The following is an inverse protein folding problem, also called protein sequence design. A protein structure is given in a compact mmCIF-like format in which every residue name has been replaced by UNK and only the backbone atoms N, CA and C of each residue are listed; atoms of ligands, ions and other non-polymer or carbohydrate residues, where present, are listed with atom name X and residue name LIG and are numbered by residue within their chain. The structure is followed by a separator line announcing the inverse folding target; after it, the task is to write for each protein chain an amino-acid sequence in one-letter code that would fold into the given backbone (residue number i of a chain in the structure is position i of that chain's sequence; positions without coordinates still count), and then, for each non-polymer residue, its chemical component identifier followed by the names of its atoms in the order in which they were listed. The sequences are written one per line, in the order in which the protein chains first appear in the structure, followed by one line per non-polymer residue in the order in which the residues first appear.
data_IF_160723082433
#
_entry.id   IF_160723082433
#
_cell.length_a   1.000
_cell.length_b   1.000
_cell.length_c   1.000
_cell.angle_alpha   90.00
_cell.angle_beta   90.00
_cell.angle_gamma   90.00
#
_symmetry.space_group_name_H-M   'P 1'
#
loop_
_entity.id
_entity.type
_entity.pdbx_description
1 polymer ?
#
# COMPACT_ATOMS: atom_id res chain seq x y z
N UNK A 1 -13.38 -12.40 -42.56
CA UNK A 1 -14.64 -12.29 -41.29
C UNK A 1 -14.33 -12.68 -39.86
N UNK A 2 -13.22 -14.06 -40.30
CA UNK A 2 -12.96 -14.82 -38.28
C UNK A 2 -12.14 -13.48 -37.96
N UNK A 3 -11.09 -13.21 -38.62
CA UNK A 3 -9.74 -11.82 -38.63
C UNK A 3 -10.68 -10.57 -37.51
N UNK A 4 -11.28 -9.92 -38.55
CA UNK A 4 -12.01 -8.49 -37.78
C UNK A 4 -13.09 -8.97 -36.53
N UNK A 5 -13.50 -10.03 -36.77
CA UNK A 5 -14.61 -10.29 -35.24
C UNK A 5 -13.14 -10.36 -34.08
N UNK A 6 -12.61 -11.06 -34.24
CA UNK A 6 -11.33 -11.25 -33.15
C UNK A 6 -10.74 -9.87 -33.10
N UNK A 7 -10.21 -9.23 -33.65
CA UNK A 7 -9.70 -7.98 -33.62
C UNK A 7 -10.18 -6.57 -32.96
N UNK A 8 -11.89 -6.95 -33.07
CA UNK A 8 -12.57 -6.33 -32.48
C UNK A 8 -12.81 -6.38 -31.26
N UNK A 9 -13.18 -7.72 -30.54
CA UNK A 9 -13.11 -8.46 -29.42
C UNK A 9 -11.57 -8.11 -28.82
N UNK A 10 -10.59 -8.34 -29.01
CA UNK A 10 -9.02 -7.80 -28.47
C UNK A 10 -8.98 -6.50 -28.29
N UNK A 11 -9.40 -5.96 -29.35
CA UNK A 11 -9.50 -4.32 -29.01
C UNK A 11 -10.32 -3.92 -28.06
N UNK A 12 -12.06 -4.33 -27.72
CA UNK A 12 -12.20 -3.91 -26.21
C UNK A 12 -12.05 -4.24 -25.54
N UNK A 13 -11.33 -5.56 -25.21
CA UNK A 13 -10.64 -6.35 -24.31
C UNK A 13 -9.50 -5.65 -23.93
N UNK A 14 -8.83 -5.06 -24.59
CA UNK A 14 -7.18 -4.12 -23.80
C UNK A 14 -7.95 -2.60 -24.12
N UNK A 15 -9.27 -2.26 -24.62
CA UNK A 15 -9.33 -0.78 -24.20
C UNK A 15 -10.42 -1.13 -22.65
N UNK A 16 -11.35 -2.29 -22.23
CA UNK A 16 -11.01 -2.46 -21.36
C UNK A 16 -10.07 -2.99 -19.96
N UNK A 17 -9.12 -3.20 -20.48
CA UNK A 17 -7.92 -3.31 -19.41
C UNK A 17 -7.30 -1.73 -19.48
N UNK A 18 -7.43 -1.29 -20.39
CA UNK A 18 -6.62 0.31 -19.99
C UNK A 18 -7.43 1.25 -19.06
N UNK A 19 -8.78 1.04 -19.60
CA UNK A 19 -9.68 2.09 -18.74
C UNK A 19 -9.55 1.58 -17.24
N UNK A 20 -9.43 -0.26 -16.88
CA UNK A 20 -10.01 -0.43 -15.77
C UNK A 20 -8.15 -0.17 -14.88
N UNK A 21 -6.72 -0.37 -15.71
CA UNK A 21 -5.54 0.56 -14.69
C UNK A 21 -5.65 1.93 -14.94
N UNK A 22 -6.50 2.75 -16.00
CA UNK A 22 -6.83 3.90 -15.45
C UNK A 22 -7.38 4.29 -15.01
N UNK A 23 -8.33 3.42 -14.31
CA UNK A 23 -9.02 3.71 -13.13
C UNK A 23 -8.82 3.51 -12.04
N UNK A 24 -7.42 2.39 -11.80
CA UNK A 24 -7.20 2.16 -10.29
C UNK A 24 -5.79 3.28 -10.36
N UNK A 25 -5.13 3.34 -11.40
CA UNK A 25 -3.94 4.17 -11.04
C UNK A 25 -4.38 5.75 -10.78
N UNK A 26 -5.19 6.33 -11.37
CA UNK A 26 -5.49 7.67 -10.82
C UNK A 26 -5.51 8.17 -9.77
N UNK A 27 -6.58 6.77 -8.82
CA UNK A 27 -6.58 7.07 -7.18
C UNK A 27 -5.08 6.73 -6.79
N UNK A 28 -4.13 6.81 -7.51
CA UNK A 28 -2.50 6.57 -6.72
C UNK A 28 -2.11 7.79 -7.16
N UNK A 29 -2.25 8.42 -7.89
CA UNK A 29 -1.90 10.17 -8.18
C UNK A 29 -2.46 11.08 -6.85
N UNK A 30 -3.73 10.93 -6.50
CA UNK A 30 -4.52 11.76 -5.56
C UNK A 30 -4.15 11.33 -4.20
N UNK A 31 -3.92 10.01 -3.71
CA UNK A 31 -3.56 9.58 -2.62
C UNK A 31 -1.92 10.09 -2.06
N UNK A 32 -0.78 9.99 -3.36
CA UNK A 32 0.33 10.63 -3.10
C UNK A 32 0.09 12.32 -3.03
N UNK A 33 -0.93 12.66 -4.09
CA UNK A 33 -0.50 13.78 -3.29
C UNK A 33 -1.50 14.58 -1.54
N UNK A 34 -2.78 13.34 -1.61
CA UNK A 34 -2.79 13.62 -0.06
C UNK A 34 -1.78 12.91 1.13
N UNK A 35 -0.65 12.37 0.66
CA UNK A 35 0.08 11.94 1.22
C UNK A 35 1.74 12.95 1.39
N UNK A 36 1.08 13.75 0.33
CA UNK A 36 2.51 15.17 0.79
C UNK A 36 1.55 16.47 1.22
N UNK A 37 0.51 16.42 1.84
CA UNK A 37 -0.13 17.43 2.33
C UNK A 37 -0.26 16.80 3.93
N UNK A 38 -0.12 15.19 4.48
CA UNK A 38 0.68 14.65 5.53
C UNK A 38 1.69 14.58 6.02
N UNK A 39 2.42 14.53 5.38
CA UNK A 39 4.14 15.04 5.20
C UNK A 39 4.31 16.39 5.70
N UNK A 40 3.89 17.29 5.37
CA UNK A 40 4.15 18.60 5.72
C UNK A 40 3.62 19.11 7.02
N UNK A 41 2.33 18.37 7.15
CA UNK A 41 1.50 18.72 8.65
C UNK A 41 2.27 17.83 9.89
N UNK A 42 2.76 16.55 9.16
CA UNK A 42 3.69 16.22 10.35
C UNK A 42 5.40 16.00 10.47
N UNK A 43 5.74 17.01 9.07
CA UNK A 43 6.92 17.51 9.32
C UNK A 43 7.67 15.89 9.31
N UNK A 44 7.13 15.23 8.49
CA UNK A 44 7.76 14.02 8.29
C UNK A 44 9.36 13.95 7.53
N UNK A 45 9.77 13.13 7.34
CA UNK A 45 11.50 13.10 6.67
C UNK A 45 11.43 12.80 5.06
N UNK A 46 12.04 12.14 4.62
CA UNK A 46 11.90 11.95 3.05
C UNK A 46 11.80 10.39 3.08
N UNK A 47 12.06 9.66 3.70
CA UNK A 47 11.71 8.16 3.83
C UNK A 47 10.37 7.81 4.13
N UNK A 48 10.17 8.55 5.72
CA UNK A 48 8.96 8.65 5.78
C UNK A 48 7.76 9.06 5.06
N UNK A 49 7.87 9.99 4.18
CA UNK A 49 6.98 10.79 2.75
C UNK A 49 7.08 9.25 1.90
N UNK A 50 7.63 8.32 1.13
CA UNK A 50 7.56 7.29 0.52
C UNK A 50 7.03 5.95 1.12
N UNK A 51 7.21 5.78 2.68
CA UNK A 51 6.47 5.02 3.08
C UNK A 51 4.99 5.02 3.85
N UNK A 52 4.92 6.41 3.52
CA UNK A 52 3.65 7.23 3.81
C UNK A 52 2.56 6.93 2.52
N UNK A 53 3.34 7.22 1.51
CA UNK A 53 2.67 6.58 0.26
C UNK A 53 2.42 5.50 0.00
N UNK A 54 3.26 4.42 0.16
CA UNK A 54 2.50 3.16 -0.31
C UNK A 54 1.78 2.30 0.84
N UNK A 55 2.06 2.80 2.42
CA UNK A 55 0.63 2.67 3.20
C UNK A 55 -0.26 3.16 2.56
N UNK A 56 -0.78 4.42 2.14
CA UNK A 56 -1.76 4.99 2.19
C UNK A 56 -2.75 4.65 0.62
N UNK A 57 -1.64 4.34 -0.10
CA UNK A 57 -2.37 3.90 -1.27
C UNK A 57 -2.89 2.16 -1.32
N UNK A 58 -2.40 1.88 -0.08
CA UNK A 58 -2.72 0.58 -0.30
C UNK A 58 -3.86 0.34 0.64
N UNK A 59 -4.01 1.37 1.55
CA UNK A 59 -5.23 1.37 2.53
C UNK A 59 -6.72 2.14 1.80
N UNK A 60 -6.47 2.89 0.93
CA UNK A 60 -7.55 3.81 0.32
C UNK A 60 -7.68 2.14 -0.95
N UNK A 61 -6.85 1.81 -1.54
CA UNK A 61 -7.12 0.50 -2.42
C UNK A 61 -8.35 -0.36 -1.93
N UNK A 62 -7.70 -0.77 -0.35
CA UNK A 62 -8.30 -1.38 -0.39
C UNK A 62 -10.19 -1.17 0.44
N UNK A 63 -10.06 -0.23 0.81
CA UNK A 63 -11.30 0.62 1.33
C UNK A 63 -12.36 0.79 -0.24
N UNK A 64 -11.43 1.05 -1.16
CA UNK A 64 -12.55 1.17 -2.34
C UNK A 64 -12.84 -0.26 -3.02
N UNK A 65 -12.02 -0.89 -2.85
CA UNK A 65 -12.29 -2.74 -3.40
C UNK A 65 -13.85 -3.34 -2.34
N UNK A 66 -13.35 -3.11 -1.01
CA UNK A 66 -14.26 -4.20 -0.12
C UNK A 66 -15.74 -3.91 -0.59
N UNK A 67 -16.01 -2.90 -0.66
CA UNK A 67 -17.53 -2.88 -0.67
C UNK A 67 -18.23 -3.69 -1.47
N UNK A 68 -17.55 -4.00 -2.70
CA UNK A 68 -17.42 -4.82 -3.97
C UNK A 68 -17.20 -6.48 -3.45
N UNK A 69 -15.94 -6.52 -3.50
CA UNK A 69 -15.39 -7.67 -2.85
C UNK A 69 -15.48 -8.57 -1.79
N UNK A 70 -15.89 -7.72 -0.35
CA UNK A 70 -15.69 -7.98 0.74
C UNK A 70 -14.33 -7.92 1.22
N UNK A 71 -13.75 -8.20 2.56
CA UNK A 71 -12.87 -7.96 3.18
C UNK A 71 -11.84 -9.05 2.77
N UNK A 72 -11.89 -9.92 2.56
CA UNK A 72 -10.70 -10.77 2.48
C UNK A 72 -10.07 -10.79 1.58
N UNK A 73 -10.99 -10.91 -0.42
CA UNK A 73 -10.79 -10.62 -1.40
C UNK A 73 -10.19 -9.18 -1.50
N UNK A 74 -10.63 -8.20 -1.03
CA UNK A 74 -9.87 -6.75 -1.07
C UNK A 74 -8.57 -6.57 -0.49
N UNK A 75 -8.32 -7.35 0.20
CA UNK A 75 -6.83 -7.22 0.96
C UNK A 75 -5.93 -7.82 0.20
N UNK A 76 -6.94 -9.28 -0.57
CA UNK A 76 -5.86 -9.68 -1.38
C UNK A 76 -5.47 -9.22 -2.74
N UNK A 77 -6.48 -8.56 -3.05
CA UNK A 77 -6.22 -8.23 -4.37
C UNK A 77 -5.56 -6.67 -4.56
N UNK A 78 -5.66 -6.01 -3.34
CA UNK A 78 -4.57 -5.17 -3.05
C UNK A 78 -3.28 -5.06 -3.02
N UNK A 79 -2.88 -5.83 -2.45
CA UNK A 79 -1.60 -6.68 -2.30
C UNK A 79 -1.35 -7.33 -3.78
N UNK A 80 -1.81 -7.59 -4.11
CA UNK A 80 -1.14 -8.17 -5.83
C UNK A 80 -1.22 -7.41 -6.63
N UNK A 81 -2.25 -6.03 -6.35
CA UNK A 81 -1.79 -4.86 -7.29
C UNK A 81 -0.67 -4.35 -6.89
N UNK A 82 -0.03 -3.91 -5.67
CA UNK A 82 0.94 -3.57 -4.84
C UNK A 82 1.93 -4.66 -5.68
N UNK A 83 2.15 -6.03 -5.60
CA UNK A 83 3.33 -6.67 -6.27
C UNK A 83 3.47 -6.16 -7.95
N UNK A 84 2.20 -6.09 -8.45
CA UNK A 84 2.35 -5.56 -10.00
C UNK A 84 3.23 -4.52 -10.13
N UNK A 85 2.27 -3.01 -9.11
CA UNK A 85 2.76 -2.26 -9.35
C UNK A 85 4.50 -2.11 -9.82
N UNK A 86 5.28 -2.46 -7.78
CA UNK A 86 6.56 -2.47 -8.03
C UNK A 86 7.12 -3.38 -9.20
N UNK A 87 6.47 -5.01 -9.84
CA UNK A 87 7.22 -5.49 -11.37
C UNK A 87 6.98 -4.53 -12.62
N UNK A 88 5.84 -3.75 -12.78
CA UNK A 88 6.05 -2.43 -13.77
C UNK A 88 6.83 -1.50 -13.33
N UNK A 89 7.04 -0.89 -12.04
CA UNK A 89 8.06 -0.09 -11.84
C UNK A 89 9.66 -0.78 -12.20
N UNK A 90 10.07 -1.77 -11.91
CA UNK A 90 11.55 -1.89 -12.10
C UNK A 90 11.14 -2.42 -13.78
N UNK A 91 10.47 -2.42 -14.73
CA UNK A 91 10.77 -2.88 -15.72
C UNK A 91 10.71 -1.46 -16.54
N UNK A 92 9.89 -0.67 -16.19
CA UNK A 92 9.86 1.12 -16.63
C UNK A 92 10.97 2.79 -16.27
N UNK A 93 11.70 1.56 -14.94
CA UNK A 93 12.27 3.53 -14.67
C UNK A 93 13.68 2.69 -14.88
N UNK A 94 14.52 4.09 -15.53
CA UNK A 94 15.51 3.75 -15.96
C UNK A 94 17.26 2.88 -14.55
N UNK A 95 16.42 3.44 -13.55
CA UNK A 95 17.06 2.35 -12.53
C UNK A 95 16.07 1.88 -11.79
N UNK A 96 16.52 0.32 -11.58
CA UNK A 96 15.77 -0.81 -11.24
C UNK A 96 16.12 -0.75 -9.55
N UNK A 97 15.13 -0.61 -8.60
CA UNK A 97 15.25 -0.84 -6.85
C UNK A 97 15.71 -1.81 -7.13
N UNK A 98 16.66 -2.14 -6.11
CA UNK A 98 17.42 -3.49 -5.28
C UNK A 98 16.38 -3.85 -4.34
N UNK A 99 16.01 -5.40 -4.49
CA UNK A 99 15.29 -6.36 -3.71
C UNK A 99 14.76 -6.06 -2.26
N UNK A 100 15.71 -5.22 -1.73
CA UNK A 100 15.01 -4.55 -0.03
C UNK A 100 14.44 -3.46 -0.74
N UNK A 101 14.53 -1.96 -1.46
CA UNK A 101 13.75 -1.21 -1.61
C UNK A 101 12.50 -1.90 -1.58
N UNK A 102 12.16 -3.15 -3.05
CA UNK A 102 11.01 -3.48 -3.32
C UNK A 102 9.71 -4.13 -2.22
N UNK A 103 11.12 -5.07 -1.15
CA UNK A 103 10.79 -5.66 0.17
C UNK A 103 9.28 -4.46 0.74
N UNK A 104 10.46 -3.49 1.16
CA UNK A 104 10.31 -2.35 2.13
C UNK A 104 9.18 -2.04 1.71
N UNK A 105 8.48 -1.11 -0.09
CA UNK A 105 7.29 -0.90 -0.40
C UNK A 105 6.33 -1.54 0.06
N UNK A 106 6.68 -2.97 -0.46
CA UNK A 106 5.68 -4.26 0.04
C UNK A 106 4.96 -4.21 1.46
N UNK A 107 5.69 -4.17 2.04
CA UNK A 107 5.65 -4.37 3.52
C UNK A 107 4.76 -3.39 4.02
N UNK A 108 5.18 -1.70 3.59
CA UNK A 108 4.48 -1.00 3.50
C UNK A 108 2.72 -0.73 3.35
N UNK A 109 2.70 -1.49 2.22
CA UNK A 109 1.34 -1.63 1.59
C UNK A 109 0.88 -2.74 2.46
N UNK A 110 0.90 -3.83 2.97
CA UNK A 110 0.14 -4.30 3.89
C UNK A 110 -0.18 -4.04 5.14
N UNK A 111 1.25 -3.30 5.26
CA UNK A 111 0.41 -2.73 6.66
C UNK A 111 -0.70 -1.46 6.40
N UNK A 112 -0.47 -0.86 5.36
CA UNK A 112 -1.67 0.24 4.80
C UNK A 112 -2.90 -0.42 4.70
N UNK A 113 -3.33 -1.87 4.44
CA UNK A 113 -4.43 -2.77 4.25
C UNK A 113 -4.90 -3.40 5.11
N UNK A 114 -3.62 -3.52 6.20
CA UNK A 114 -3.85 -4.57 7.83
C UNK A 114 -4.65 -2.92 8.60
N UNK A 115 -4.01 -1.55 8.46
CA UNK A 115 -4.67 -0.32 9.03
C UNK A 115 -5.74 -0.22 8.83
N UNK A 116 -6.36 -0.33 7.45
CA UNK A 116 -7.63 0.03 6.85
C UNK A 116 -8.82 -1.12 7.70
N UNK A 117 -8.63 -2.53 7.67
CA UNK A 117 -8.98 -3.44 8.20
C UNK A 117 -8.94 -3.56 9.72
N UNK A 118 -7.82 -3.07 10.51
CA UNK A 118 -7.99 -2.76 11.78
C UNK A 118 -9.14 -1.49 12.10
N UNK A 119 -9.35 -0.60 11.52
CA UNK A 119 -10.20 0.62 11.37
C UNK A 119 -11.28 -0.01 11.49
N UNK A 120 -11.77 -0.64 10.50
CA UNK A 120 -13.20 -1.49 10.86
C UNK A 120 -14.00 -2.08 11.79
N UNK A 121 -12.83 -2.74 12.48
CA UNK A 121 -13.23 -3.59 13.71
C UNK A 121 -12.86 -2.95 14.98
N UNK A 122 -12.43 -1.52 14.69
CA UNK A 122 -11.73 -0.59 16.39
C UNK A 122 -13.88 0.25 16.34
N UNK A 123 -14.20 0.36 15.65
CA UNK A 123 -15.61 0.73 16.39
C UNK A 123 -14.92 2.61 15.40
N UNK A 124 -14.15 3.17 15.13
CA UNK A 124 -14.31 4.48 14.53
C UNK A 124 -14.33 4.35 13.30
N UNK A 125 -14.18 5.77 12.15
CA UNK A 125 -14.56 6.43 11.37
C UNK A 125 -14.13 5.73 10.60
N UNK A 126 -14.16 5.02 9.81
CA UNK A 126 -13.34 4.30 8.63
C UNK A 126 -13.46 5.25 7.17
N UNK A 127 -13.13 6.77 7.20
CA UNK A 127 -13.30 7.70 6.47
C UNK A 127 -11.95 7.95 5.38
N UNK A 128 -11.98 8.32 4.25
CA UNK A 128 -10.60 8.82 4.05
C UNK A 128 -9.47 9.59 5.06
N UNK A 129 -10.49 10.85 5.33
CA UNK A 129 -9.45 11.26 6.82
C UNK A 129 -8.92 10.65 7.43
N UNK A 130 -9.49 9.90 7.98
CA UNK A 130 -9.01 8.88 9.27
C UNK A 130 -8.28 8.05 8.78
N UNK A 131 -8.33 7.64 7.81
CA UNK A 131 -6.97 6.55 7.03
C UNK A 131 -6.04 7.27 6.71
N UNK A 132 -5.89 8.38 5.98
CA UNK A 132 -4.28 9.26 6.32
C UNK A 132 -3.82 9.68 6.91
N UNK A 133 -4.90 9.78 8.49
CA UNK A 133 -4.30 10.10 9.51
C UNK A 133 -3.85 8.88 10.34
N UNK A 134 -4.19 7.66 10.30
CA UNK A 134 -3.84 6.52 10.92
C UNK A 134 -2.48 5.81 9.86
N UNK A 135 -2.26 6.49 9.14
CA UNK A 135 -1.37 5.73 8.11
C UNK A 135 -0.28 6.70 8.54
N UNK A 136 -0.41 8.13 8.77
CA UNK A 136 0.28 9.34 9.12
C UNK A 136 1.39 8.79 10.53
N UNK A 137 0.62 8.95 11.48
CA UNK A 137 0.46 8.65 12.96
C UNK A 137 1.39 7.21 12.69
N UNK A 138 1.46 6.19 11.93
CA UNK A 138 1.86 4.70 11.50
C UNK A 138 3.55 5.75 11.23
N UNK A 139 3.52 6.41 10.05
CA UNK A 139 4.95 6.81 9.47
C UNK A 139 5.80 7.91 10.82
N UNK A 140 5.04 8.42 11.41
CA UNK A 140 5.46 9.40 12.46
C UNK A 140 6.11 8.72 13.56
N UNK A 141 5.61 7.72 13.99
CA UNK A 141 6.07 6.51 15.22
C UNK A 141 7.06 5.77 14.60
N UNK A 142 7.87 5.75 13.57
CA UNK A 142 8.12 4.44 13.25
C UNK A 142 7.67 3.46 12.83
N UNK A 143 6.78 3.09 12.40
CA UNK A 143 5.80 2.24 12.40
C UNK A 143 6.07 1.89 11.01
N UNK A 144 6.30 2.38 9.97
CA UNK A 144 6.71 1.63 8.59
C UNK A 144 7.65 1.94 8.50
N UNK A 145 8.41 0.74 6.63
CA UNK A 145 9.86 0.73 6.98
C UNK A 145 10.00 2.06 6.06
N UNK A 146 11.09 2.85 6.36
CA UNK A 146 11.96 4.12 5.41
C UNK A 146 12.69 3.90 4.73
N UNK A 147 13.61 2.76 4.98
CA UNK A 147 15.30 2.30 3.82
C UNK A 147 15.37 1.30 3.67
N UNK A 148 16.10 0.79 2.69
CA UNK A 148 16.23 -0.43 2.70
C UNK A 148 17.02 -1.32 3.08
N UNK A 149 18.02 -0.18 4.62
CA UNK A 149 18.80 -0.65 5.30
C UNK A 149 17.57 -0.90 6.84
N UNK A 150 16.28 -0.55 6.82
CA UNK A 150 15.40 -0.82 8.06
C UNK A 150 15.40 -2.06 8.21
N UNK A 151 15.36 -2.51 9.74
CA UNK A 151 15.83 -3.78 10.63
C UNK A 151 14.43 -4.15 10.45
N UNK A 152 13.17 -3.71 9.46
CA UNK A 152 11.99 -4.61 9.30
C UNK A 152 12.55 -5.42 8.16
N UNK A 153 13.33 -5.02 6.99
CA UNK A 153 13.63 -5.33 5.64
C UNK A 153 14.96 -6.36 6.22
N UNK A 154 14.35 -7.86 5.37
CA UNK A 154 14.87 -9.08 5.71
C UNK A 154 17.20 -8.96 5.46
N UNK A 155 17.47 -8.85 6.60
CA UNK A 155 19.20 -9.15 5.60
C UNK A 155 19.71 -9.91 4.91
N UNK A 156 18.94 -11.23 4.70
CA UNK A 156 18.98 -11.78 3.73
C UNK A 156 18.47 -11.83 2.27
N UNK A 157 17.90 -10.52 2.03
CA UNK A 157 17.70 -10.12 0.71
C UNK A 157 18.82 -9.14 0.27
N UNK A 158 19.25 -9.48 -1.43
CA UNK A 158 20.45 -8.79 -2.16
C UNK A 158 20.22 -7.15 -1.93
N UNK A 159 21.31 -6.53 -2.14
CA UNK A 159 21.18 -5.05 -2.68
C UNK A 159 21.44 -5.24 -4.67
N UNK A 160 21.12 -5.92 -4.98
CA UNK A 160 20.86 -5.86 -6.19
C UNK A 160 19.04 -6.35 -7.14
N UNK A 161 19.03 -5.64 -7.90
CA UNK A 161 17.60 -5.58 -8.49
C UNK A 161 17.11 -7.92 -8.57
N UNK A 162 16.35 -7.50 -7.43
CA UNK A 162 16.06 -9.07 -7.99
C UNK A 162 14.26 -9.15 -7.00
N UNK A 163 13.62 -8.97 -8.01
CA UNK A 163 11.98 -8.36 -7.42
C UNK A 163 11.48 -9.91 -7.32
N UNK A 164 11.78 -11.32 -7.44
CA UNK A 164 11.22 -12.64 -7.40
C UNK A 164 12.14 -12.70 -5.65
N UNK A 165 13.04 -12.75 -5.29
CA UNK A 165 13.20 -12.61 -4.24
C UNK A 165 12.52 -11.89 -2.84
N UNK A 166 12.12 -10.78 -3.52
CA UNK A 166 11.53 -9.51 -2.93
C UNK A 166 10.32 -10.21 -2.52
N UNK A 167 9.28 -10.72 -3.99
CA UNK A 167 7.97 -10.99 -3.91
C UNK A 167 8.03 -11.87 -3.07
N UNK A 168 9.03 -13.49 -3.20
CA UNK A 168 8.67 -14.47 -2.15
C UNK A 168 9.11 -14.64 -0.67
N UNK A 169 10.22 -12.77 -0.44
CA UNK A 169 10.04 -13.02 1.01
C UNK A 169 8.53 -12.51 1.50
N UNK A 170 7.85 -11.15 1.06
CA UNK A 170 7.04 -10.67 1.11
C UNK A 170 5.77 -11.70 1.65
N UNK A 171 5.48 -12.71 0.65
CA UNK A 171 4.89 -13.67 0.90
C UNK A 171 4.85 -14.86 2.15
N UNK A 172 5.92 -14.99 2.04
CA UNK A 172 6.39 -15.78 3.45
C UNK A 172 6.31 -14.87 4.59
N UNK A 173 6.82 -13.86 5.14
CA UNK A 173 6.65 -13.31 6.17
C UNK A 173 5.13 -12.53 5.83
N UNK A 174 4.27 -12.67 5.10
CA UNK A 174 3.01 -12.14 5.13
C UNK A 174 1.90 -12.30 6.43
N UNK A 175 2.02 -13.67 6.75
CA UNK A 175 0.81 -14.24 8.15
C UNK A 175 1.90 -13.63 9.42
N UNK A 176 3.00 -13.58 9.07
CA UNK A 176 3.84 -13.01 10.53
C UNK A 176 3.59 -11.51 10.47
N UNK A 177 3.49 -10.59 9.49
CA UNK A 177 3.80 -9.11 9.75
C UNK A 177 1.87 -8.48 9.59
N UNK A 178 1.08 -9.54 9.55
CA UNK A 178 -0.37 -9.23 9.64
C UNK A 178 -0.40 -9.42 10.67
N UNK A 179 -0.34 -10.58 11.59
CA UNK A 179 -0.10 -10.50 13.18
C UNK A 179 0.36 -9.75 13.98
N UNK A 180 1.89 -9.31 13.92
CA UNK A 180 2.56 -8.41 14.38
C UNK A 180 2.06 -6.48 13.98
N UNK A 181 1.65 -6.25 12.71
CA UNK A 181 0.92 -4.89 12.70
C UNK A 181 -0.32 -4.55 13.20
N UNK A 182 -1.22 -6.05 13.37
CA UNK A 182 -2.61 -5.87 14.43
C UNK A 182 -2.11 -5.93 15.80
N UNK A 183 -1.52 -6.37 16.27
CA UNK A 183 -0.90 -6.75 17.61
C UNK A 183 -0.49 -4.67 17.99
N UNK A 184 0.16 -4.62 16.97
CA UNK A 184 1.26 -3.14 17.20
C UNK A 184 -0.02 -1.74 16.91
N UNK A 185 -1.03 -2.37 16.44
CA UNK A 185 -2.76 -0.84 16.09
C UNK A 185 -2.94 -1.55 17.37
N UNK A 186 -3.19 -2.96 17.93
CA UNK A 186 -4.36 -2.61 19.30
C UNK A 186 -3.21 -2.15 20.31
N UNK A 187 -2.08 -2.55 20.65
CA UNK A 187 -1.55 -2.13 21.80
C UNK A 187 -0.95 -0.60 21.76
N UNK A 188 -1.36 0.18 20.48
CA UNK A 188 -1.43 2.21 20.50
C UNK A 188 -2.91 1.84 20.37
N UNK A 189 -3.79 1.68 20.39
CA UNK A 189 -5.17 1.88 20.18
C UNK A 189 -5.59 3.21 20.59
N UNK A 190 -5.58 3.25 21.92
CA UNK A 190 -5.44 4.63 23.09
C UNK A 190 -5.24 5.76 21.82
N UNK A 191 -3.58 5.69 21.96
CA UNK A 191 -2.87 6.76 20.70
C UNK A 191 -3.46 7.37 19.59
N UNK A 192 -3.89 6.01 18.94
CA UNK A 192 -4.32 6.30 17.63
C UNK A 192 -5.48 6.93 17.90
N UNK A 193 -6.57 6.68 18.29
CA UNK A 193 -7.67 7.30 19.07
C UNK A 193 -7.73 8.77 19.24
N UNK A 194 -6.52 9.05 20.47
CA UNK A 194 -6.31 10.53 20.55
C UNK A 194 -5.85 11.16 19.62
N UNK A 195 -4.94 10.70 18.16
CA UNK A 195 -4.69 11.51 16.95
C UNK A 195 -5.38 11.67 16.33
N UNK A 196 -6.71 10.59 16.24
CA UNK A 196 -7.91 11.13 15.32
C UNK A 196 -8.94 11.95 15.83
N UNK A 197 -8.99 12.53 17.22
CA UNK A 197 -10.01 13.31 17.78
C UNK A 197 -9.56 14.54 17.59
N UNK A 198 -8.02 14.66 17.41
CA UNK A 198 -7.40 15.93 17.31
C UNK A 198 -7.89 16.43 15.96
N UNK A 199 -8.22 15.39 14.69
CA UNK A 199 -8.46 15.67 13.75
C UNK A 199 -9.69 16.07 13.27
N UNK A 200 -11.11 16.09 14.60
CA UNK A 200 -12.00 16.36 13.94
C UNK A 200 -12.73 17.52 14.67
N UNK A 201 -11.30 18.31 15.31
CA UNK A 201 -11.68 20.02 15.32
C UNK A 201 -11.58 20.83 14.82
#
# INVERSE_FOLDING_TARGET
LFEEDFLKKFLLLLGAVVIVFGLLAAPFYIFAKMADGEVARRSLGEGDHNSLKHGLAAAELYATLRPVLGSDYAADLTIVIGEMVEVIEQHTKHETDVAREVYKDLHNNLYGVVAARWMEGAGGSNDRQSRLRLVGWLAETDALADWAEDKRVPESLPWTPDIDAALAAADTDRPRLEAEFRAHLDAHRHDIAADLALAAK
#
